data_IF_362420893348
#
_entry.id   IF_362420893348
#
_cell.length_a   1.000
_cell.length_b   1.000
_cell.length_c   1.000
_cell.angle_alpha   90.00
_cell.angle_beta   90.00
_cell.angle_gamma   90.00
#
_symmetry.space_group_name_H-M   'P 1'
#
loop_
_entity.id
_entity.type
_entity.pdbx_description
1 polymer ?
#
# COMPACT_ATOMS: atom_id res chain seq x y z
N UNK A 1 8.05 6.86 -5.58
CA UNK A 1 7.72 7.02 -4.25
C UNK A 1 8.15 7.70 -3.58
N UNK A 2 7.86 8.59 -2.87
CA UNK A 2 8.35 9.51 -1.87
C UNK A 2 9.07 8.79 -0.36
N UNK A 3 10.15 9.05 -0.44
CA UNK A 3 10.79 8.33 0.77
C UNK A 3 11.06 9.16 1.85
N UNK A 4 9.73 9.05 3.16
CA UNK A 4 9.69 9.46 4.17
C UNK A 4 10.63 8.78 5.33
N UNK A 5 11.68 8.29 6.13
CA UNK A 5 12.10 7.65 6.98
C UNK A 5 12.21 6.25 6.24
N UNK A 6 12.47 5.60 5.30
CA UNK A 6 12.86 4.12 5.00
C UNK A 6 11.27 3.51 5.05
N UNK A 7 10.24 4.22 5.06
CA UNK A 7 8.75 3.65 4.63
C UNK A 7 8.41 3.99 3.30
N UNK A 8 8.70 2.69 2.86
CA UNK A 8 8.10 2.35 1.41
C UNK A 8 6.09 2.77 1.43
N UNK A 9 5.75 3.81 1.10
CA UNK A 9 4.69 4.16 1.11
C UNK A 9 4.46 4.05 -0.41
N UNK A 10 3.63 3.15 -1.52
CA UNK A 10 3.69 3.60 -2.52
C UNK A 10 2.87 4.50 -2.72
N UNK A 11 3.13 5.10 -3.69
CA UNK A 11 2.77 6.61 -3.95
C UNK A 11 1.18 6.35 -4.41
N UNK A 12 0.60 4.84 -4.60
CA UNK A 12 -0.84 4.34 -4.68
C UNK A 12 -1.66 4.19 -2.90
N UNK A 13 -0.84 4.41 -2.10
CA UNK A 13 -1.71 4.03 -1.00
C UNK A 13 -1.80 5.62 -0.02
N UNK A 14 -0.91 6.51 -0.87
CA UNK A 14 -0.87 7.81 -0.15
C UNK A 14 -2.53 8.39 -1.83
N UNK A 15 -2.77 8.09 -2.58
CA UNK A 15 -3.62 8.17 -3.25
C UNK A 15 -4.60 7.73 -3.49
N UNK A 16 -5.18 6.18 -2.64
CA UNK A 16 -5.92 5.68 -1.93
C UNK A 16 -6.94 6.83 -0.67
N UNK A 17 -5.53 6.77 0.13
CA UNK A 17 -6.38 7.69 1.48
C UNK A 17 -6.88 9.08 1.23
N UNK A 18 -6.60 9.69 -0.25
CA UNK A 18 -7.21 10.73 -0.94
C UNK A 18 -8.12 10.63 -1.37
N UNK A 19 -8.57 9.23 -2.26
CA UNK A 19 -9.51 9.15 -2.82
C UNK A 19 -10.71 8.83 -1.45
N UNK A 20 -10.15 7.77 -0.74
CA UNK A 20 -11.34 8.26 0.71
C UNK A 20 -11.82 8.75 1.42
N UNK A 21 -10.73 10.12 1.56
CA UNK A 21 -10.92 11.01 2.50
C UNK A 21 -12.20 11.92 1.23
N UNK A 22 -12.21 12.26 0.06
CA UNK A 22 -13.22 12.52 -0.80
C UNK A 22 -14.53 11.80 -0.71
N UNK A 23 -14.71 10.37 -0.71
CA UNK A 23 -15.37 9.87 -1.10
C UNK A 23 -16.26 9.75 0.69
N UNK A 24 -15.80 9.50 1.66
CA UNK A 24 -16.14 9.98 3.27
C UNK A 24 -16.86 11.30 3.05
N UNK A 25 -16.07 12.43 2.74
CA UNK A 25 -17.01 13.90 2.79
C UNK A 25 -17.84 13.63 1.94
N UNK A 26 -18.02 12.91 0.89
CA UNK A 26 -19.28 12.88 -0.18
C UNK A 26 -20.34 11.86 0.55
N UNK A 27 -20.00 10.82 1.16
CA UNK A 27 -20.83 10.18 1.99
C UNK A 27 -21.63 11.20 3.23
N UNK A 28 -20.96 11.43 4.05
CA UNK A 28 -21.10 12.31 4.69
C UNK A 28 -22.30 13.63 4.90
N UNK A 29 -22.16 14.22 3.52
CA UNK A 29 -22.94 15.38 3.52
C UNK A 29 -24.17 14.66 2.52
N UNK A 30 -23.93 13.54 1.58
CA UNK A 30 -25.05 12.80 0.90
C UNK A 30 -25.88 11.83 2.24
N UNK A 31 -25.51 11.38 3.00
CA UNK A 31 -26.13 11.01 4.07
C UNK A 31 -26.83 11.71 5.12
N UNK A 32 -26.68 13.43 5.27
CA UNK A 32 -26.78 13.81 5.88
C UNK A 32 -27.72 14.72 5.13
N UNK A 33 -27.80 15.01 3.85
CA UNK A 33 -28.94 15.22 2.70
C UNK A 33 -30.06 13.87 2.76
N UNK A 34 -29.52 12.98 2.68
CA UNK A 34 -30.93 11.86 2.33
C UNK A 34 -32.10 11.92 3.48
N UNK A 35 -31.35 12.62 4.62
CA UNK A 35 -32.21 12.55 5.84
C UNK A 35 -33.11 14.24 6.05
N UNK A 36 -32.75 15.02 5.59
CA UNK A 36 -33.10 16.17 5.84
C UNK A 36 -33.94 16.57 4.18
N UNK A 37 -33.44 15.85 3.38
CA UNK A 37 -34.34 16.41 2.20
C UNK A 37 -35.88 16.74 2.19
N UNK A 38 -36.42 15.97 2.99
CA UNK A 38 -37.87 16.48 2.99
C UNK A 38 -38.47 18.18 4.08
N UNK A 39 -37.02 18.76 4.42
CA UNK A 39 -37.37 20.07 5.41
C UNK A 39 -36.86 21.11 5.12
N UNK A 40 -35.49 21.15 4.77
CA UNK A 40 -34.88 22.16 4.59
C UNK A 40 -33.85 22.45 3.52
N UNK A 41 -34.08 23.50 2.09
CA UNK A 41 -33.17 23.06 1.37
C UNK A 41 -31.88 23.45 1.37
N UNK A 42 -30.57 22.82 0.73
CA UNK A 42 -29.23 22.79 0.81
C UNK A 42 -28.85 24.18 0.54
N UNK A 43 -28.08 24.79 2.22
CA UNK A 43 -27.76 26.15 1.70
C UNK A 43 -26.24 25.99 2.12
N UNK A 44 -25.41 26.92 1.72
CA UNK A 44 -23.94 26.95 2.52
C UNK A 44 -23.88 26.98 3.67
N UNK A 45 -24.81 27.60 4.65
CA UNK A 45 -24.53 27.35 6.07
C UNK A 45 -24.55 25.96 6.87
N UNK A 46 -25.22 25.50 6.17
CA UNK A 46 -25.21 23.92 6.25
C UNK A 46 -24.07 22.99 6.40
N UNK A 47 -23.20 23.61 5.31
CA UNK A 47 -21.84 23.03 5.21
C UNK A 47 -20.77 23.60 6.64
N UNK A 48 -21.18 24.60 6.64
CA UNK A 48 -20.34 25.21 8.25
C UNK A 48 -20.95 24.55 8.96
N UNK A 49 -21.87 24.42 9.25
CA UNK A 49 -22.52 24.16 10.82
C UNK A 49 -22.43 22.59 11.11
N UNK A 50 -21.73 22.13 9.78
CA UNK A 50 -21.72 20.61 9.79
C UNK A 50 -20.32 20.40 9.60
N UNK A 51 -19.16 20.98 9.28
CA UNK A 51 -18.04 21.02 8.91
C UNK A 51 -17.38 20.06 9.94
N UNK A 52 -17.33 20.25 11.12
CA UNK A 52 -16.71 19.85 12.45
C UNK A 52 -17.12 18.61 12.56
N UNK A 53 -18.46 18.05 12.65
CA UNK A 53 -18.69 16.86 12.66
C UNK A 53 -18.33 15.75 10.84
N UNK A 54 -17.98 16.35 10.17
CA UNK A 54 -17.78 15.54 9.46
C UNK A 54 -16.53 15.29 9.14
N UNK A 55 -15.80 16.48 9.99
CA UNK A 55 -13.88 16.37 10.04
C UNK A 55 -13.73 14.79 11.05
N UNK A 56 -14.59 15.14 12.12
CA UNK A 56 -14.38 13.96 13.19
C UNK A 56 -14.96 12.40 13.16
N UNK A 57 -16.07 12.34 11.93
CA UNK A 57 -16.16 11.53 11.07
C UNK A 57 -15.67 10.51 10.44
N UNK A 58 -15.31 11.95 9.49
CA UNK A 58 -13.72 10.96 8.69
C UNK A 58 -12.44 10.86 8.97
N UNK A 59 -12.05 11.23 10.39
CA UNK A 59 -11.22 10.88 11.09
C UNK A 59 -11.11 9.87 11.99
N UNK A 60 -12.41 9.86 12.40
CA UNK A 60 -12.63 8.51 13.11
C UNK A 60 -12.64 7.21 11.89
N UNK A 61 -13.44 7.18 10.55
CA UNK A 61 -13.12 6.38 10.04
C UNK A 61 -12.19 5.88 9.28
N UNK A 62 -11.37 7.34 8.67
CA UNK A 62 -9.81 6.70 8.23
C UNK A 62 -9.18 6.41 9.68
N UNK A 63 -9.26 6.06 10.91
CA UNK A 63 -8.27 5.73 12.01
C UNK A 63 -9.01 3.68 12.23
N UNK A 64 -10.15 4.17 11.59
CA UNK A 64 -10.74 2.91 12.28
C UNK A 64 -10.31 1.89 10.98
N UNK A 65 -10.16 2.24 9.41
CA UNK A 65 -9.83 1.84 8.35
C UNK A 65 -8.72 1.48 8.55
N UNK A 66 -7.23 2.43 9.01
CA UNK A 66 -6.12 1.91 9.16
C UNK A 66 -5.76 1.36 10.66
N UNK A 67 -5.97 1.01 11.37
CA UNK A 67 -6.61 0.38 12.73
C UNK A 67 -6.58 -1.27 11.78
N UNK A 68 -7.67 -1.65 11.18
CA UNK A 68 -7.89 -2.70 10.32
C UNK A 68 -6.61 -3.48 8.95
N UNK A 69 -5.85 -2.11 8.78
CA UNK A 69 -4.87 -2.52 7.88
C UNK A 69 -5.12 -2.19 6.49
N UNK A 70 -6.49 -1.85 6.32
CA UNK A 70 -6.79 -1.31 4.88
C UNK A 70 -6.17 -0.81 4.14
N UNK A 71 -5.08 0.10 4.53
CA UNK A 71 -4.18 0.51 4.08
C UNK A 71 -2.58 0.04 3.29
N UNK A 72 -2.42 -0.75 4.21
CA UNK A 72 -1.39 -1.95 4.59
C UNK A 72 -0.92 -2.35 2.91
N UNK A 73 0.12 -2.48 2.54
CA UNK A 73 0.25 -3.16 0.73
C UNK A 73 0.55 -4.38 1.27
N UNK A 74 -0.50 -5.35 1.13
CA UNK A 74 -0.82 -6.89 0.94
C UNK A 74 -0.47 -7.45 0.28
N UNK A 75 0.01 -8.40 -0.40
CA UNK A 75 0.32 -8.92 -1.23
C UNK A 75 -0.88 -9.81 -1.81
N UNK A 76 -1.52 -9.80 -0.88
CA UNK A 76 -3.53 -10.72 -1.58
C UNK A 76 -4.40 -9.73 -1.31
N UNK A 77 -4.97 -8.98 -2.45
CA UNK A 77 -6.40 -8.41 -2.54
C UNK A 77 -7.23 -9.22 -3.00
N UNK A 78 -7.63 -9.47 -2.10
CA UNK A 78 -9.12 -10.21 -2.52
C UNK A 78 -10.25 -9.35 -2.08
N UNK A 79 -11.26 -9.75 -3.22
CA UNK A 79 -12.29 -8.65 -2.36
C UNK A 79 -12.94 -9.17 -1.12
N UNK A 80 -12.67 -10.47 -0.86
CA UNK A 80 -13.33 -10.77 0.48
C UNK A 80 -12.64 -10.54 1.71
N UNK A 81 -11.13 -10.18 1.29
CA UNK A 81 -10.28 -9.85 2.48
C UNK A 81 -10.50 -8.23 2.74
N UNK A 82 -11.30 -7.87 1.57
CA UNK A 82 -11.39 -6.05 1.73
C UNK A 82 -12.71 -6.25 2.63
N UNK A 83 -13.42 -7.04 2.32
CA UNK A 83 -15.13 -7.24 3.28
C UNK A 83 -14.64 -7.15 4.69
N UNK A 84 -14.05 -8.23 4.94
CA UNK A 84 -13.52 -8.64 6.15
C UNK A 84 -13.00 -7.62 6.60
N UNK A 85 -12.00 -6.85 6.12
CA UNK A 85 -11.18 -5.97 7.13
C UNK A 85 -12.79 -4.59 7.41
N UNK A 86 -13.32 -4.31 6.12
CA UNK A 86 -14.41 -3.18 6.15
C UNK A 86 -15.28 -3.05 7.17
N UNK A 87 -15.75 -4.63 7.18
CA UNK A 87 -17.37 -4.34 8.24
C UNK A 87 -16.37 -4.35 9.85
N UNK A 88 -15.34 -4.99 9.89
CA UNK A 88 -15.20 -4.36 11.32
C UNK A 88 -14.90 -2.48 11.63
N UNK A 89 -14.20 -2.36 10.42
CA UNK A 89 -13.47 -0.90 10.67
C UNK A 89 -14.82 -0.25 10.65
N UNK A 90 -16.34 -0.10 10.18
CA UNK A 90 -17.17 -0.22 9.71
C UNK A 90 -17.72 0.30 11.66
N UNK A 91 -18.03 -0.68 12.15
CA UNK A 91 -17.96 -0.92 13.36
C UNK A 91 -17.22 -0.58 14.56
N UNK A 92 -16.07 -0.20 14.19
CA UNK A 92 -14.95 1.00 15.46
C UNK A 92 -15.46 1.57 15.12
N UNK A 93 -16.00 2.38 13.91
CA UNK A 93 -16.28 3.84 13.65
C UNK A 93 -17.20 4.33 14.11
N UNK A 94 -18.49 3.48 14.15
CA UNK A 94 -19.51 3.63 15.07
C UNK A 94 -19.29 3.23 16.41
N UNK A 95 -18.46 2.66 16.88
CA UNK A 95 -18.01 2.12 18.60
C UNK A 95 -17.69 3.83 18.64
N UNK A 96 -16.62 4.64 18.10
CA UNK A 96 -16.06 5.13 18.11
C UNK A 96 -16.82 6.74 17.98
N UNK A 97 -17.52 6.60 17.33
CA UNK A 97 -18.82 7.82 17.12
C UNK A 97 -19.55 7.70 18.33
N UNK A 98 -20.13 6.75 18.39
CA UNK A 98 -20.76 6.40 20.08
C UNK A 98 -20.28 7.19 20.76
N UNK A 99 -19.15 6.78 21.17
CA UNK A 99 -18.13 7.14 22.37
C UNK A 99 -18.07 8.66 22.20
N UNK A 100 -17.63 9.55 21.13
CA UNK A 100 -17.69 11.11 21.05
C UNK A 100 -19.19 11.38 21.48
N UNK A 101 -19.84 11.21 20.91
CA UNK A 101 -21.32 11.87 20.86
C UNK A 101 -21.74 11.55 22.47
N UNK A 102 -20.91 10.51 23.20
CA UNK A 102 -21.34 10.54 24.70
C UNK A 102 -20.48 11.76 25.52
N UNK A 103 -19.61 12.15 25.12
CA UNK A 103 -18.64 13.15 25.42
C UNK A 103 -18.78 14.58 25.19
N UNK A 104 -19.24 14.76 23.54
CA UNK A 104 -19.34 15.79 22.68
C UNK A 104 -20.88 15.72 22.89
N UNK A 105 -22.20 15.88 23.54
CA UNK A 105 -23.21 15.94 23.37
C UNK A 105 -24.10 16.71 22.08
N UNK A 106 -23.22 18.39 21.64
CA UNK A 106 -23.41 19.15 20.71
C UNK A 106 -23.12 18.41 19.20
N UNK A 107 -22.05 17.41 19.02
CA UNK A 107 -21.86 16.76 17.87
C UNK A 107 -22.82 15.75 17.05
N UNK A 108 -24.08 15.73 17.95
CA UNK A 108 -24.81 14.67 17.78
C UNK A 108 -25.64 14.86 16.91
N UNK A 109 -25.36 13.84 15.70
CA UNK A 109 -25.78 13.87 13.94
C UNK A 109 -27.17 13.47 14.22
N UNK A 110 -27.67 12.81 15.14
CA UNK A 110 -28.95 12.02 14.92
C UNK A 110 -28.57 10.60 14.63
N UNK A 111 -29.05 9.58 15.33
CA UNK A 111 -29.05 8.29 14.87
C UNK A 111 -29.22 7.58 13.39
N UNK A 112 -30.40 8.59 12.72
CA UNK A 112 -30.79 7.97 11.43
C UNK A 112 -29.88 8.76 10.55
N UNK A 113 -29.51 10.16 10.95
CA UNK A 113 -28.50 10.13 9.69
C UNK A 113 -26.92 9.80 9.88
N UNK A 114 -26.91 9.19 11.22
CA UNK A 114 -24.74 8.11 11.67
C UNK A 114 -25.48 6.95 10.50
N UNK A 115 -26.86 6.37 10.83
CA UNK A 115 -27.16 5.27 9.86
C UNK A 115 -26.69 5.55 8.40
N UNK A 116 -27.55 6.39 7.66
CA UNK A 116 -27.09 6.94 6.23
C UNK A 116 -25.72 7.00 5.83
N UNK A 117 -25.02 8.15 6.60
CA UNK A 117 -23.54 8.11 6.83
C UNK A 117 -22.91 7.22 6.61
N UNK A 118 -23.20 5.86 7.16
CA UNK A 118 -22.18 5.10 7.86
C UNK A 118 -22.62 3.83 6.51
N UNK A 119 -23.59 4.25 6.00
CA UNK A 119 -24.24 2.80 4.51
C UNK A 119 -23.54 3.15 3.67
N UNK A 120 -23.74 4.73 3.27
CA UNK A 120 -23.01 5.17 2.08
C UNK A 120 -21.91 5.23 2.09
N UNK A 121 -21.31 5.41 3.21
CA UNK A 121 -19.72 4.95 3.19
C UNK A 121 -19.01 3.93 3.15
N UNK A 122 -19.76 2.83 3.39
CA UNK A 122 -19.68 1.62 3.23
C UNK A 122 -19.92 1.18 1.75
N UNK A 123 -20.76 1.27 0.95
CA UNK A 123 -21.13 1.24 0.19
C UNK A 123 -19.97 1.88 -1.26
N UNK A 124 -19.76 3.43 -0.88
CA UNK A 124 -18.69 4.01 -1.74
C UNK A 124 -17.42 3.50 -2.00
N UNK A 125 -16.95 3.05 -0.43
CA UNK A 125 -15.46 2.36 -0.22
C UNK A 125 -15.71 1.14 -0.85
N UNK A 126 -16.66 0.10 -0.93
CA UNK A 126 -16.57 -0.89 -1.75
C UNK A 126 -16.47 -0.78 -3.02
N UNK A 127 -17.26 -0.01 -3.66
CA UNK A 127 -17.56 0.52 -5.55
C UNK A 127 -16.14 0.88 -5.71
N UNK A 128 -15.33 1.73 -4.96
CA UNK A 128 -14.08 2.35 -4.96
C UNK A 128 -12.96 1.15 -5.21
N UNK A 129 -13.47 0.26 -4.28
CA UNK A 129 -12.45 -0.93 -4.23
C UNK A 129 -12.29 -1.51 -4.96
N UNK A 130 -13.62 -2.36 -5.67
CA UNK A 130 -13.72 -2.89 -6.28
C UNK A 130 -13.67 -2.98 -7.72
N UNK A 131 -13.75 -1.13 -8.26
CA UNK A 131 -12.88 -0.77 -9.16
C UNK A 131 -11.60 -0.63 -9.57
N UNK A 132 -10.93 -0.12 -8.01
CA UNK A 132 -9.29 -0.43 -8.37
C UNK A 132 -8.81 -2.18 -8.47
N UNK A 133 -9.85 -3.10 -8.36
CA UNK A 133 -9.59 -4.37 -8.14
C UNK A 133 -9.56 -4.46 -9.82
N UNK A 134 -10.81 -4.40 -10.08
CA UNK A 134 -10.92 -4.44 -12.01
C UNK A 134 -9.98 -3.50 -12.41
N UNK A 135 -9.84 -2.48 -11.98
CA UNK A 135 -8.66 -1.37 -12.94
C UNK A 135 -6.81 -2.06 -12.30
N UNK A 136 -7.10 -2.57 -11.60
CA UNK A 136 -5.59 -2.66 -10.85
C UNK A 136 -4.92 -3.66 -12.22
N UNK A 137 -5.64 -4.27 -12.89
CA UNK A 137 -4.67 -5.43 -13.98
C UNK A 137 -4.52 -4.65 -15.21
N UNK A 138 -5.09 -3.19 -15.12
CA UNK A 138 -4.36 -2.26 -16.29
C UNK A 138 -2.92 -1.99 -16.09
N UNK A 139 -1.99 -2.18 -16.59
CA UNK A 139 -0.28 -2.43 -17.14
C UNK A 139 0.42 -0.90 -16.19
N UNK A 140 -0.40 -0.02 -16.04
CA UNK A 140 -0.22 1.37 -15.39
C UNK A 140 0.69 1.39 -14.17
N UNK A 141 0.83 0.09 -13.23
CA UNK A 141 0.83 0.26 -12.29
C UNK A 141 2.26 -0.72 -11.90
N UNK A 142 2.48 -1.35 -13.21
CA UNK A 142 3.89 -1.84 -13.20
C UNK A 142 4.64 -1.61 -13.68
N UNK A 143 5.98 -1.59 -12.55
CA UNK A 143 7.43 -0.70 -13.27
C UNK A 143 8.22 -1.41 -14.08
N UNK A 144 8.48 -0.44 -15.48
CA UNK A 144 9.12 -0.87 -16.30
C UNK A 144 10.61 -1.68 -15.47
N UNK A 145 10.95 -3.08 -15.42
CA UNK A 145 12.08 -3.27 -14.66
C UNK A 145 12.96 -4.43 -16.09
N UNK A 146 14.11 -3.73 -15.76
CA UNK A 146 15.87 -4.70 -16.40
C UNK A 146 16.20 -5.84 -15.62
N UNK A 147 16.47 -7.00 -15.86
CA UNK A 147 16.70 -7.78 -14.84
C UNK A 147 18.47 -7.92 -15.71
N UNK A 148 19.05 -7.31 -14.65
CA UNK A 148 20.61 -7.68 -14.37
C UNK A 148 20.86 -9.35 -13.99
N UNK A 149 21.13 -10.51 -15.33
CA UNK A 149 21.41 -11.54 -14.90
C UNK A 149 20.32 -12.50 -15.82
N UNK A 150 20.68 -13.77 -16.44
CA UNK A 150 20.47 -14.96 -17.20
C UNK A 150 19.99 -16.40 -17.00
N UNK A 151 20.77 -16.24 -15.43
CA UNK A 151 20.68 -17.27 -15.52
C UNK A 151 19.05 -17.83 -14.77
N UNK A 152 19.29 -18.81 -13.38
CA UNK A 152 18.01 -19.71 -13.04
C UNK A 152 17.24 -18.86 -12.23
N UNK A 153 17.79 -18.03 -11.79
CA UNK A 153 16.95 -16.81 -11.04
C UNK A 153 16.26 -16.00 -11.68
N UNK A 154 16.88 -15.57 -12.78
CA UNK A 154 16.13 -14.40 -13.83
C UNK A 154 14.47 -15.07 -14.75
N UNK A 155 15.06 -17.30 -14.74
CA UNK A 155 13.96 -17.64 -15.41
C UNK A 155 13.06 -17.45 -14.41
N UNK A 156 13.30 -18.04 -13.27
CA UNK A 156 12.35 -17.97 -12.07
C UNK A 156 11.15 -16.81 -12.01
N UNK A 157 11.71 -15.59 -12.32
CA UNK A 157 10.96 -14.32 -11.94
C UNK A 157 10.20 -14.19 -13.44
N UNK A 158 10.15 -14.96 -14.33
CA UNK A 158 9.30 -15.20 -15.88
C UNK A 158 8.86 -15.86 -15.50
N UNK A 159 9.03 -17.52 -15.54
CA UNK A 159 8.02 -18.48 -14.65
C UNK A 159 7.89 -18.60 -13.27
N UNK A 160 7.27 -17.96 -12.73
CA UNK A 160 6.75 -17.34 -11.54
C UNK A 160 4.95 -18.14 -11.70
N UNK A 161 4.45 -19.07 -12.29
CA UNK A 161 3.29 -19.35 -12.97
C UNK A 161 2.60 -19.34 -11.45
N UNK A 162 1.81 -18.20 -11.77
CA UNK A 162 0.28 -18.10 -10.70
C UNK A 162 0.97 -17.31 -9.54
N UNK A 163 2.02 -17.98 -8.76
CA UNK A 163 2.26 -17.20 -7.48
C UNK A 163 2.57 -16.15 -6.77
N UNK A 164 2.64 -14.85 -7.84
CA UNK A 164 2.81 -13.51 -7.87
C UNK A 164 1.53 -13.64 -8.67
N UNK A 165 0.66 -12.52 -8.04
CA UNK A 165 -0.75 -11.89 -8.24
C UNK A 165 -0.09 -11.16 -9.23
N UNK A 166 -1.08 -10.86 -10.78
CA UNK A 166 -0.48 -10.32 -12.00
C UNK A 166 -0.26 -8.98 -11.36
N UNK A 167 -0.80 -8.42 -10.73
CA UNK A 167 -0.29 -6.74 -10.73
C UNK A 167 0.77 -6.69 -9.90
N UNK A 168 1.26 -7.67 -9.17
CA UNK A 168 2.68 -7.41 -8.50
C UNK A 168 3.96 -7.80 -9.48
N UNK A 169 3.46 -8.64 -10.61
CA UNK A 169 4.60 -8.88 -11.78
C UNK A 169 5.32 -7.88 -12.45
N UNK A 170 6.32 -7.81 -12.41
CA UNK A 170 7.32 -6.65 -12.95
C UNK A 170 6.89 -6.59 -14.08
N UNK A 171 6.95 -5.17 -15.09
CA UNK A 171 6.75 -5.75 -16.50
C UNK A 171 8.33 -5.75 -16.91
N UNK A 172 8.73 -7.16 -16.90
CA UNK A 172 10.30 -6.91 -17.49
C UNK A 172 10.61 -6.62 -19.13
N UNK A 173 11.06 -5.70 -18.52
CA UNK A 173 11.22 -5.50 -20.16
C UNK A 173 12.92 -5.71 -20.94
N UNK A 174 13.49 -6.17 -20.39
CA UNK A 174 14.85 -6.63 -21.09
C UNK A 174 15.40 -7.18 -19.81
N UNK A 175 16.45 -8.69 -20.54
CA UNK A 175 17.41 -9.36 -19.60
C UNK A 175 19.19 -9.15 -19.68
N UNK A 176 19.72 -8.49 -19.32
CA UNK A 176 21.38 -8.27 -19.52
C UNK A 176 22.15 -9.34 -19.21
N UNK A 177 23.12 -10.76 -19.97
CA UNK A 177 23.96 -11.74 -19.45
C UNK A 177 24.69 -10.88 -18.49
N UNK A 178 25.32 -11.68 -17.64
CA UNK A 178 27.03 -11.69 -17.21
C UNK A 178 27.70 -12.33 -18.46
N UNK A 179 28.65 -12.12 -18.02
CA UNK A 179 29.71 -12.34 -19.35
C UNK A 179 30.13 -14.13 -18.94
N UNK A 180 29.69 -15.16 -19.55
CA UNK A 180 29.82 -16.50 -18.89
C UNK A 180 29.06 -16.85 -18.48
N UNK A 181 27.72 -16.17 -18.46
CA UNK A 181 26.72 -17.03 -17.81
C UNK A 181 25.74 -18.05 -18.85
N UNK A 182 25.06 -19.06 -18.42
CA UNK A 182 24.01 -19.97 -18.93
C UNK A 182 22.59 -18.99 -19.44
N UNK A 183 22.44 -19.03 -20.55
CA UNK A 183 21.10 -18.41 -20.62
C UNK A 183 20.04 -19.16 -20.42
N UNK A 184 19.32 -19.31 -19.95
CA UNK A 184 18.08 -19.72 -19.92
C UNK A 184 16.55 -18.89 -19.46
N UNK A 185 16.55 -17.97 -19.88
CA UNK A 185 15.93 -16.37 -20.39
C UNK A 185 15.23 -17.07 -22.03
N UNK A 186 13.97 -16.35 -22.28
CA UNK A 186 13.65 -16.55 -23.98
C UNK A 186 14.42 -15.30 -24.47
N UNK A 187 14.62 -16.30 -25.53
CA UNK A 187 15.76 -15.11 -26.62
C UNK A 187 15.58 -14.12 -26.68
N UNK A 188 14.21 -13.98 -27.31
CA UNK A 188 13.60 -12.12 -27.63
C UNK A 188 13.62 -11.51 -26.65
N UNK A 189 13.87 -11.91 -25.13
CA UNK A 189 13.63 -10.72 -23.93
C UNK A 189 15.51 -10.16 -23.46
N UNK A 190 16.11 -10.77 -24.00
CA UNK A 190 17.54 -10.58 -23.98
C UNK A 190 18.03 -9.16 -25.21
N UNK A 191 18.99 -8.70 -24.26
CA UNK A 191 18.94 -6.91 -25.01
C UNK A 191 20.44 -7.05 -25.11
N UNK A 192 21.24 -7.56 -26.30
CA UNK A 192 22.40 -7.89 -26.83
C UNK A 192 22.72 -6.52 -26.96
N UNK A 193 23.58 -5.78 -26.88
CA UNK A 193 24.13 -4.43 -26.71
C UNK A 193 25.75 -4.38 -26.09
N UNK A 194 26.56 -3.82 -25.97
CA UNK A 194 27.93 -3.51 -25.43
C UNK A 194 27.32 -2.10 -25.00
N UNK A 195 26.49 -1.41 -24.90
CA UNK A 195 26.40 -0.60 -24.86
C UNK A 195 25.76 -0.26 -22.98
N UNK A 196 26.61 0.56 -22.24
CA UNK A 196 26.45 0.62 -21.25
C UNK A 196 24.59 0.45 -20.42
N UNK A 197 24.99 -0.06 -18.91
CA UNK A 197 23.82 -0.08 -18.64
C UNK A 197 22.93 0.99 -18.25
N UNK A 198 23.29 1.79 -18.09
CA UNK A 198 22.53 2.97 -18.69
C UNK A 198 21.89 3.90 -19.56
N UNK A 199 22.58 3.77 -20.51
CA UNK A 199 21.94 3.73 -21.81
C UNK A 199 20.96 2.54 -22.27
N UNK A 200 20.93 1.69 -21.66
CA UNK A 200 19.81 0.03 -21.69
C UNK A 200 18.74 0.95 -20.93
N UNK A 201 19.16 1.42 -19.37
CA UNK A 201 17.89 1.95 -18.74
C UNK A 201 17.28 2.74 -19.30
N UNK A 202 17.80 3.66 -20.10
CA UNK A 202 17.51 4.92 -20.81
C UNK A 202 16.80 4.58 -22.16
N UNK A 203 16.96 3.83 -22.73
CA UNK A 203 16.53 2.83 -24.00
C UNK A 203 14.98 2.32 -23.91
N UNK A 204 15.18 1.41 -22.92
CA UNK A 204 13.82 0.49 -22.25
C UNK A 204 12.82 1.30 -21.65
N UNK A 205 13.35 2.69 -21.06
CA UNK A 205 12.46 3.24 -20.23
C UNK A 205 12.59 2.59 -18.56
N UNK A 206 13.12 2.13 -18.55
CA UNK A 206 13.45 0.77 -16.79
C UNK A 206 13.93 2.16 -15.99
N UNK A 207 12.69 1.90 -14.79
CA UNK A 207 12.51 2.93 -13.61
C UNK A 207 12.93 1.41 -12.78
N UNK A 208 13.30 0.50 -12.45
CA UNK A 208 14.22 -0.55 -11.78
C UNK A 208 14.90 -1.59 -12.42
N UNK A 209 15.92 -1.74 -11.92
CA UNK A 209 16.81 -2.42 -12.21
C UNK A 209 16.95 -3.82 -11.06
N UNK A 210 16.16 -5.10 -11.38
CA UNK A 210 16.61 -6.47 -10.61
C UNK A 210 17.94 -6.93 -11.09
N UNK A 211 18.97 -7.11 -9.77
CA UNK A 211 20.39 -7.99 -9.72
C UNK A 211 20.04 -9.60 -9.58
N UNK A 212 19.80 -10.46 -10.62
CA UNK A 212 19.47 -11.64 -10.22
C UNK A 212 20.89 -12.55 -10.84
N UNK A 213 21.91 -12.85 -9.95
CA UNK A 213 22.98 -13.58 -10.68
C UNK A 213 23.22 -14.89 -9.74
N UNK A 214 23.61 -15.90 -10.71
CA UNK A 214 23.43 -17.04 -10.27
C UNK A 214 24.56 -17.49 -9.36
N UNK A 215 25.69 -16.99 -9.64
CA UNK A 215 26.75 -17.14 -9.04
C UNK A 215 27.85 -15.83 -8.83
N UNK A 216 28.42 -15.75 -7.52
CA UNK A 216 29.22 -14.52 -7.57
C UNK A 216 30.27 -14.70 -7.45
N UNK A 217 31.14 -15.66 -8.39
CA UNK A 217 32.77 -16.66 -8.45
C UNK A 217 33.42 -15.67 -9.83
N UNK A 218 33.65 -15.01 -9.71
CA UNK A 218 35.02 -14.24 -10.56
C UNK A 218 34.13 -13.62 -11.74
N UNK A 219 33.12 -13.39 -12.07
CA UNK A 219 32.41 -12.24 -12.89
C UNK A 219 32.63 -11.03 -12.73
N UNK A 220 33.04 -10.54 -13.62
CA UNK A 220 31.93 -8.99 -13.97
C UNK A 220 31.28 -8.63 -13.34
N UNK A 221 31.39 -8.04 -12.31
CA UNK A 221 29.86 -7.16 -11.27
C UNK A 221 30.20 -5.42 -11.11
N UNK A 222 28.99 -4.72 -12.37
CA UNK A 222 29.15 -3.68 -13.41
C UNK A 222 29.05 -2.46 -11.84
N UNK A 223 29.45 -2.67 -10.87
CA UNK A 223 28.90 -1.59 -9.56
C UNK A 223 28.83 -0.61 -10.05
N UNK A 224 29.77 0.55 -10.60
CA UNK A 224 30.17 1.40 -10.82
C UNK A 224 28.94 2.14 -12.06
N UNK A 225 28.44 1.24 -12.93
CA UNK A 225 27.57 1.83 -13.72
C UNK A 225 25.86 1.13 -12.90
N UNK A 226 25.89 0.90 -11.81
CA UNK A 226 24.73 0.12 -11.00
C UNK A 226 24.63 1.76 -9.93
N UNK A 227 25.66 2.31 -9.44
CA UNK A 227 25.88 3.35 -8.23
C UNK A 227 25.14 4.45 -9.28
N UNK A 228 25.52 4.72 -10.72
CA UNK A 228 25.10 5.98 -11.57
C UNK A 228 23.73 6.11 -11.38
N UNK A 229 23.30 4.81 -12.66
CA UNK A 229 21.51 4.38 -12.62
C UNK A 229 20.90 4.50 -11.11
N UNK A 230 22.13 4.68 -9.94
CA UNK A 230 21.24 4.53 -8.75
C UNK A 230 21.06 6.52 -8.62
N UNK A 231 22.47 6.73 -8.59
CA UNK A 231 22.10 8.39 -8.67
C UNK A 231 21.14 8.99 -9.49
N UNK A 232 21.13 8.51 -10.60
CA UNK A 232 20.08 9.30 -11.85
C UNK A 232 18.35 8.88 -11.33
N UNK A 233 18.17 8.45 -10.09
CA UNK A 233 16.63 7.78 -9.80
C UNK A 233 16.58 6.20 -9.92
N UNK A 234 16.90 5.68 -10.79
CA UNK A 234 16.81 4.25 -11.01
C UNK A 234 16.98 3.46 -9.85
N UNK A 235 16.02 2.82 -9.37
CA UNK A 235 16.01 1.77 -8.00
C UNK A 235 16.77 0.62 -8.61
N UNK A 236 17.82 0.46 -7.94
CA UNK A 236 18.59 -0.79 -8.23
C UNK A 236 18.62 -1.94 -6.65
N UNK A 237 18.01 -2.89 -7.23
CA UNK A 237 17.67 -3.96 -6.10
C UNK A 237 17.77 -5.53 -6.48
N UNK A 238 18.35 -5.94 -5.32
CA UNK A 238 18.79 -7.61 -5.72
C UNK A 238 17.23 -8.38 -5.37
N UNK A 239 17.40 -9.46 -6.21
CA UNK A 239 16.30 -10.62 -6.38
C UNK A 239 15.36 -10.43 -5.03
N UNK A 240 16.56 -10.80 -4.25
CA UNK A 240 16.09 -11.20 -2.41
C UNK A 240 15.25 -10.28 -1.85
N UNK A 241 15.71 -8.80 -2.32
CA UNK A 241 14.93 -7.36 -1.74
C UNK A 241 14.20 -7.13 -2.19
N UNK A 242 13.89 -7.92 -4.13
CA UNK A 242 12.41 -8.02 -4.89
C UNK A 242 11.54 -8.36 -3.99
N UNK A 243 11.63 -9.61 -4.04
CA UNK A 243 10.92 -10.89 -2.98
C UNK A 243 10.53 -10.46 -1.74
N UNK A 244 11.68 -9.70 -0.95
CA UNK A 244 11.18 -9.36 0.33
C UNK A 244 9.82 -8.05 0.19
N UNK A 245 10.20 -7.51 -0.72
CA UNK A 245 8.85 -6.02 -1.12
C UNK A 245 7.97 -6.74 -1.55
N UNK A 246 8.25 -7.69 -2.35
CA UNK A 246 6.52 -7.74 -3.12
C UNK A 246 5.71 -8.80 -2.21
N UNK A 247 6.56 -9.55 -1.57
CA UNK A 247 5.94 -10.61 -1.31
C UNK A 247 6.04 -10.63 0.37
N UNK A 248 6.35 -9.42 1.41
CA UNK A 248 6.61 -9.44 2.64
C UNK A 248 7.23 -10.83 3.21
N UNK A 249 7.63 -11.68 3.05
CA UNK A 249 8.60 -12.62 3.36
C UNK A 249 10.05 -13.16 2.46
N UNK A 250 10.99 -13.41 3.36
CA UNK A 250 11.93 -13.30 2.58
C UNK A 250 12.08 -15.09 2.06
N UNK A 251 12.40 -15.61 0.50
CA UNK A 251 12.86 -16.47 0.38
C UNK A 251 14.47 -17.45 0.91
N UNK A 252 14.15 -18.00 1.91
CA UNK A 252 15.91 -18.73 2.02
C UNK A 252 16.47 -19.14 1.23
N UNK A 253 16.08 -19.59 -0.23
CA UNK A 253 17.10 -20.04 -1.21
C UNK A 253 17.67 -19.49 -2.14
N UNK A 254 17.61 -17.80 -1.82
CA UNK A 254 17.83 -16.77 -2.50
C UNK A 254 18.75 -16.01 -1.90
N UNK A 255 19.23 -16.19 -0.33
CA UNK A 255 19.71 -15.49 0.85
C UNK A 255 21.36 -15.76 0.40
N UNK A 256 22.21 -14.56 0.19
CA UNK A 256 23.36 -14.62 0.64
C UNK A 256 24.27 -14.12 1.47
N UNK A 257 25.10 -14.74 1.81
CA UNK A 257 26.06 -14.23 3.62
C UNK A 257 25.85 -12.66 3.47
N UNK A 258 26.36 -12.16 2.55
CA UNK A 258 26.82 -10.52 2.10
C UNK A 258 25.48 -9.77 2.11
N UNK A 259 24.45 -10.06 2.33
CA UNK A 259 22.85 -9.67 2.62
C UNK A 259 22.67 -9.11 4.05
N UNK A 260 22.81 -10.16 4.95
CA UNK A 260 23.01 -9.77 6.32
C UNK A 260 24.09 -8.54 6.55
N UNK A 261 25.01 -8.07 5.39
CA UNK A 261 26.28 -7.18 6.02
C UNK A 261 25.45 -6.02 5.12
N UNK A 262 25.21 -5.85 4.00
CA UNK A 262 24.92 -4.81 3.14
C UNK A 262 23.25 -4.39 2.93
N UNK A 263 22.40 -5.14 3.77
CA UNK A 263 20.77 -5.23 3.16
C UNK A 263 20.87 -4.16 4.55
N UNK A 264 19.70 -3.13 4.26
CA UNK A 264 19.26 -2.58 5.44
C UNK A 264 18.97 -3.15 6.18
N UNK A 265 19.33 -2.96 7.75
CA UNK A 265 19.24 -3.69 8.90
C UNK A 265 17.90 -4.61 9.18
N UNK A 266 17.48 -5.14 10.06
CA UNK A 266 16.39 -5.24 10.93
C UNK A 266 16.12 -4.48 11.51
N UNK A 267 15.13 -3.68 10.60
CA UNK A 267 13.69 -2.44 10.84
C UNK A 267 13.18 -2.89 11.88
N UNK A 268 13.27 -3.09 13.03
CA UNK A 268 12.58 -3.03 13.94
C UNK A 268 12.20 -1.45 13.84
N UNK A 269 11.39 -1.06 13.12
CA UNK A 269 10.66 0.49 13.17
C UNK A 269 10.01 1.10 14.12
N UNK A 270 10.52 1.30 15.30
CA UNK A 270 10.49 2.26 16.10
C UNK A 270 9.35 2.80 16.29
N UNK A 271 8.99 3.39 15.08
CA UNK A 271 7.45 4.18 15.00
C UNK A 271 6.29 2.79 14.36
N UNK A 272 6.49 2.15 14.12
CA UNK A 272 5.09 0.90 13.80
C UNK A 272 4.72 0.61 15.25
N UNK A 273 6.03 0.38 15.89
CA UNK A 273 6.14 -0.34 17.57
C UNK A 273 5.17 0.99 18.46
N UNK A 274 5.55 2.13 18.26
CA UNK A 274 5.42 3.28 18.90
C UNK A 274 3.84 3.46 18.78
N UNK A 275 3.18 3.40 17.08
CA UNK A 275 2.22 3.60 16.68
C UNK A 275 0.96 2.34 17.40
N UNK A 276 0.83 1.28 17.16
CA UNK A 276 1.12 -0.33 17.80
C UNK A 276 0.54 0.31 19.23
N UNK A 277 1.83 1.00 20.02
CA UNK A 277 1.67 1.08 21.78
C UNK A 277 0.65 2.39 21.86
N UNK A 278 1.08 3.00 21.19
CA UNK A 278 -0.25 3.98 21.07
C UNK A 278 -1.46 3.88 21.56
N UNK A 279 -1.71 3.12 20.32
CA UNK A 279 -3.15 2.17 20.22
C UNK A 279 -3.38 1.32 20.92
N UNK A 280 -2.48 0.87 21.63
CA UNK A 280 -2.98 -0.85 22.57
C UNK A 280 -3.25 0.09 23.86
N UNK A 281 -2.55 1.35 24.10
CA UNK A 281 -2.68 2.43 25.51
C UNK A 281 -4.16 3.23 25.83
N UNK A 282 -4.28 3.40 24.57
CA UNK A 282 -5.48 4.66 24.00
C UNK A 282 -7.12 3.27 24.45
N UNK A 283 -6.93 2.05 23.79
CA UNK A 283 -7.75 1.14 23.81
C UNK A 283 -7.70 0.60 25.48
N UNK A 284 -6.76 0.17 25.67
CA UNK A 284 -6.63 0.03 27.12
C UNK A 284 -7.32 0.93 28.24
N UNK A 285 -7.51 2.20 28.08
CA UNK A 285 -7.83 3.69 28.77
C UNK A 285 -9.23 3.64 28.57
N UNK A 286 -9.63 3.19 27.33
CA UNK A 286 -11.13 3.65 27.09
C UNK A 286 -11.70 2.41 27.43
N UNK A 287 -11.51 0.58 27.75
CA UNK A 287 -11.99 -0.32 28.20
C UNK A 287 -11.59 -0.04 30.15
N UNK A 288 -11.10 0.74 30.52
CA UNK A 288 -10.61 0.97 31.64
C UNK A 288 -11.51 1.89 32.40
N UNK A 289 -12.23 3.15 31.57
CA UNK A 289 -13.00 3.83 32.00
C UNK A 289 -14.49 3.55 31.91
N UNK A 290 -15.09 2.23 31.16
CA UNK A 290 -16.31 2.07 30.96
C UNK A 290 -16.71 1.43 32.36
N UNK A 291 -15.94 0.27 32.79
CA UNK A 291 -16.80 -0.06 34.47
C UNK A 291 -16.52 1.09 35.43
N UNK A 292 -16.01 2.29 35.05
CA UNK A 292 -15.43 3.41 36.44
C UNK A 292 -17.23 3.80 36.78
N UNK A 293 -18.01 4.09 35.30
CA UNK A 293 -19.12 4.63 35.50
C UNK A 293 -20.27 3.82 35.74
N UNK A 294 -20.04 2.32 36.02
CA UNK A 294 -20.93 1.45 36.40
C UNK A 294 -21.38 1.61 37.83
N UNK A 295 -21.09 2.75 38.57
CA UNK A 295 -21.09 2.68 39.93
C UNK A 295 -22.10 3.92 40.77
N UNK A 296 -23.35 4.09 39.77
CA UNK A 296 -24.08 5.17 40.40
C UNK A 296 -25.72 4.79 39.96
#
# INVERSE_FOLDING_TARGET
>A
MLKINNLYIPKVSILIISIDFLLLLLAFFGGIYLRFAEGQGFTISFFKDSFFEACIFIFAMIFSMAAMGMYLPETQRDFNTTLFRLMPSVALCFGLMAFIFYIFPETYLGRGALFNVMVLSFVEILIARAILHKGASVDIFRSRTLVLGTGKNANDLINTDGKIPAHHQPKIVGFIPFPGEEHRVPASLIVTGKDSLMTLADTYRAEEIIIAPQERRGGYFPIQELLECKMRGIRVMDIATYYERENGHIRMDSLYPSWFVFGGGFDQSLLRSTIKRAFDLIASLTLLALPITRNY
#
